data_IF_222353211511
#
_entry.id   IF_222353211511
#
_cell.length_a   1.000
_cell.length_b   1.000
_cell.length_c   1.000
_cell.angle_alpha   90.00
_cell.angle_beta   90.00
_cell.angle_gamma   90.00
#
_symmetry.space_group_name_H-M   'P 1'
#
loop_
_entity.id
_entity.type
_entity.pdbx_description
1 polymer ?
#
# COMPACT_ATOMS: atom_id res chain seq x y z
N UNK A 1 11.88 56.59 2.48
CA UNK A 1 12.18 55.54 2.72
C UNK A 1 12.24 54.58 4.19
N UNK A 2 10.84 54.61 4.32
CA UNK A 2 10.34 53.76 5.65
C UNK A 2 10.16 52.39 5.29
N UNK A 3 10.68 50.98 5.28
CA UNK A 3 10.20 49.59 5.05
C UNK A 3 8.99 49.43 6.32
N UNK A 4 7.97 49.01 6.11
CA UNK A 4 6.68 48.56 7.04
C UNK A 4 7.06 47.28 7.27
N UNK A 5 7.87 46.70 8.11
CA UNK A 5 7.40 45.24 8.73
C UNK A 5 6.14 44.95 8.91
N UNK A 6 5.77 43.93 8.08
CA UNK A 6 4.26 43.24 7.99
C UNK A 6 4.66 41.86 9.10
N UNK A 7 4.63 41.82 10.58
CA UNK A 7 4.69 40.52 11.35
C UNK A 7 3.41 40.12 11.47
N UNK A 8 3.88 38.83 10.35
CA UNK A 8 2.52 38.14 10.83
C UNK A 8 2.36 37.00 11.75
N UNK A 9 1.49 37.46 12.57
CA UNK A 9 1.32 36.77 14.17
C UNK A 9 0.29 35.96 13.68
N UNK A 10 0.51 34.55 13.50
CA UNK A 10 -0.26 33.52 13.07
C UNK A 10 -0.45 32.96 14.62
N UNK A 11 -2.29 32.26 14.21
CA UNK A 11 -2.80 32.22 16.07
C UNK A 11 -2.49 31.33 16.20
N UNK A 12 -2.65 31.40 17.94
CA UNK A 12 -2.55 29.67 18.60
C UNK A 12 -3.29 28.49 18.09
N UNK A 13 -4.57 29.15 17.34
CA UNK A 13 -5.14 27.97 16.81
C UNK A 13 -4.76 27.31 15.20
N UNK A 14 -3.80 28.23 14.61
CA UNK A 14 -2.91 27.60 13.65
C UNK A 14 -1.94 26.51 13.81
N UNK A 15 -1.19 27.07 15.17
CA UNK A 15 -0.42 26.12 15.75
C UNK A 15 -0.99 24.98 16.42
N UNK A 16 -2.33 25.05 16.51
CA UNK A 16 -3.04 23.88 17.86
C UNK A 16 -3.41 21.99 16.43
N UNK A 17 -3.32 22.97 14.91
CA UNK A 17 -4.03 21.92 13.97
C UNK A 17 -2.86 21.31 13.47
N UNK A 18 -1.19 21.23 13.96
CA UNK A 18 -0.65 20.58 13.11
C UNK A 18 -0.49 19.36 14.30
N UNK A 19 -0.57 18.34 14.03
CA UNK A 19 -0.35 16.79 14.85
C UNK A 19 -1.70 16.09 15.54
N UNK A 20 -2.68 15.94 14.14
CA UNK A 20 -3.69 14.85 14.61
C UNK A 20 -3.20 13.49 14.26
N UNK A 21 -3.45 12.73 15.63
CA UNK A 21 -2.83 11.23 15.43
C UNK A 21 -3.53 10.71 14.43
N UNK A 22 -2.60 9.56 13.77
CA UNK A 22 -3.59 8.71 12.79
C UNK A 22 -4.43 7.52 13.76
N UNK A 23 -5.38 7.50 13.13
CA UNK A 23 -6.40 6.65 13.26
C UNK A 23 -6.85 5.44 12.40
N UNK A 24 -6.81 4.27 13.15
CA UNK A 24 -6.90 3.22 12.06
C UNK A 24 -8.03 3.06 11.16
N UNK A 25 -7.99 2.91 10.46
CA UNK A 25 -9.51 2.89 9.84
C UNK A 25 -10.11 1.82 9.76
N UNK A 26 -11.28 2.06 9.27
CA UNK A 26 -12.41 1.23 9.60
C UNK A 26 -12.41 0.83 8.25
N UNK A 27 -13.05 -0.94 8.14
CA UNK A 27 -13.59 -1.15 6.94
C UNK A 27 -14.65 -1.06 6.46
N UNK A 28 -15.76 -1.20 7.10
CA UNK A 28 -17.00 -0.81 7.57
C UNK A 28 -17.78 -1.57 6.22
N UNK A 29 -17.28 -2.76 6.34
CA UNK A 29 -18.00 -3.71 5.58
C UNK A 29 -18.66 -4.88 6.74
N UNK A 30 -18.61 -6.31 6.30
CA UNK A 30 -19.17 -7.51 7.57
C UNK A 30 -18.10 -7.51 8.30
N UNK A 31 -17.16 -7.32 8.58
CA UNK A 31 -16.29 -7.69 9.48
C UNK A 31 -14.80 -6.46 9.28
N UNK A 32 -14.41 -6.49 10.49
CA UNK A 32 -13.17 -5.50 10.82
C UNK A 32 -11.78 -6.34 11.10
N UNK A 33 -10.34 -5.69 10.58
CA UNK A 33 -9.75 -5.95 11.23
C UNK A 33 -9.27 -6.04 12.85
N UNK A 34 -8.83 -6.91 13.57
CA UNK A 34 -8.22 -6.62 14.82
C UNK A 34 -7.24 -4.81 15.06
N UNK A 35 -7.68 -4.29 15.66
CA UNK A 35 -6.91 -3.00 16.59
C UNK A 35 -5.66 -3.09 16.47
N UNK A 36 -4.86 -2.52 16.00
CA UNK A 36 -2.74 -2.74 16.83
C UNK A 36 -3.18 -2.81 18.34
N UNK A 37 -1.83 -3.63 18.58
CA UNK A 37 -2.17 -4.26 19.84
C UNK A 37 -1.49 -2.51 20.76
N UNK A 38 -2.01 -2.24 22.03
CA UNK A 38 -1.93 -1.27 22.58
C UNK A 38 -0.51 -0.66 22.94
N UNK A 39 0.54 -1.90 22.96
CA UNK A 39 2.11 -1.93 23.35
C UNK A 39 2.77 -1.39 22.46
N UNK A 40 2.17 -1.39 21.07
CA UNK A 40 2.95 -0.93 19.83
C UNK A 40 2.86 0.60 19.06
N UNK A 41 3.38 1.53 18.63
CA UNK A 41 3.17 2.91 18.11
C UNK A 41 2.83 2.67 16.50
N UNK A 42 2.38 3.49 15.74
CA UNK A 42 2.25 3.97 14.60
C UNK A 42 3.71 3.98 14.00
N UNK A 43 4.52 3.96 13.37
CA UNK A 43 5.98 3.85 12.81
C UNK A 43 5.89 4.97 11.31
N UNK A 44 5.34 4.41 10.62
CA UNK A 44 4.75 4.64 8.97
C UNK A 44 4.02 4.27 8.40
N UNK A 45 3.29 4.98 7.69
CA UNK A 45 2.61 5.02 6.46
C UNK A 45 2.85 4.90 5.42
N UNK A 46 2.71 3.70 4.84
CA UNK A 46 3.18 3.50 3.36
C UNK A 46 2.21 3.21 1.93
N UNK A 47 2.25 4.01 0.75
CA UNK A 47 1.86 3.31 -0.35
C UNK A 47 2.42 2.39 -0.76
N UNK A 48 1.99 0.79 -0.95
CA UNK A 48 2.53 0.29 -1.94
C UNK A 48 2.25 0.20 -3.50
N UNK A 49 2.58 0.08 -4.12
CA UNK A 49 1.92 0.55 -6.22
C UNK A 49 2.96 -0.65 -6.65
N UNK A 50 1.94 -1.62 -7.57
CA UNK A 50 2.63 -2.96 -8.17
C UNK A 50 1.69 -3.80 -8.23
N UNK A 51 2.01 -5.39 -8.25
CA UNK A 51 1.18 -6.54 -8.44
C UNK A 51 0.97 -7.52 -7.78
N UNK A 52 -0.03 -8.17 -7.85
CA UNK A 52 -0.25 -9.61 -7.15
C UNK A 52 -0.60 -10.53 -8.28
N UNK A 53 0.17 -11.68 -7.76
CA UNK A 53 0.31 -12.78 -8.63
C UNK A 53 -0.16 -14.28 -8.54
N UNK A 54 -0.72 -14.81 -9.09
CA UNK A 54 -1.75 -15.86 -8.62
C UNK A 54 -1.30 -17.16 -9.66
N UNK A 55 -2.01 -18.50 -9.65
CA UNK A 55 -1.64 -19.84 -10.03
C UNK A 55 -2.96 -20.18 -10.45
N UNK A 56 -3.37 -20.47 -11.34
CA UNK A 56 -4.36 -21.45 -11.97
C UNK A 56 -3.87 -23.09 -11.96
N UNK A 57 -4.42 -23.70 -11.25
CA UNK A 57 -3.85 -25.44 -11.23
C UNK A 57 -4.85 -26.03 -12.37
N UNK A 58 -6.02 -25.76 -12.63
CA UNK A 58 -6.95 -26.15 -13.75
C UNK A 58 -7.74 -25.35 -13.87
N UNK A 59 -8.82 -25.33 -15.51
CA UNK A 59 -9.88 -24.25 -15.46
C UNK A 59 -10.93 -24.63 -14.33
N UNK A 60 -11.32 -23.20 -14.50
CA UNK A 60 -12.61 -23.34 -13.30
C UNK A 60 -12.02 -23.46 -11.78
N UNK A 61 -10.63 -23.96 -11.57
CA UNK A 61 -10.33 -24.03 -10.32
C UNK A 61 -10.09 -22.45 -9.52
N UNK A 62 -9.98 -22.36 -8.38
CA UNK A 62 -9.64 -21.15 -7.30
C UNK A 62 -8.53 -21.00 -7.58
N UNK A 63 -8.50 -19.47 -8.11
CA UNK A 63 -6.59 -18.98 -8.19
C UNK A 63 -6.03 -18.94 -7.01
N UNK A 64 -4.56 -19.45 -6.49
CA UNK A 64 -3.92 -18.99 -5.30
C UNK A 64 -2.82 -18.07 -5.53
N UNK A 65 -2.96 -17.11 -4.26
CA UNK A 65 -2.22 -16.14 -4.75
C UNK A 65 -0.66 -17.03 -4.13
N UNK A 66 0.35 -16.10 -5.46
CA UNK A 66 1.70 -17.14 -4.86
C UNK A 66 2.58 -16.08 -4.71
N UNK A 67 2.06 -14.72 -4.51
CA UNK A 67 3.14 -13.26 -3.72
C UNK A 67 2.45 -12.18 -4.48
N UNK A 68 3.19 -11.05 -3.97
CA UNK A 68 2.78 -9.79 -4.39
C UNK A 68 4.33 -9.26 -4.43
N UNK A 69 4.49 -8.32 -5.53
CA UNK A 69 5.43 -7.11 -5.93
C UNK A 69 5.62 -5.81 -6.07
N UNK A 70 5.73 -4.70 -5.02
CA UNK A 70 5.76 -3.58 -4.86
C UNK A 70 6.87 -2.60 -4.89
N UNK A 71 7.06 -1.36 -5.47
CA UNK A 71 7.13 -0.39 -4.71
C UNK A 71 6.62 0.86 -3.95
N UNK A 72 7.35 0.84 -2.76
CA UNK A 72 6.80 1.07 -1.16
C UNK A 72 7.39 2.75 -1.05
N UNK A 73 6.39 3.75 -1.14
CA UNK A 73 6.36 4.86 -0.91
C UNK A 73 6.00 5.70 0.07
N UNK A 74 6.13 6.66 0.82
CA UNK A 74 6.28 7.48 2.41
C UNK A 74 5.17 8.31 2.29
N UNK A 75 3.79 7.93 2.56
CA UNK A 75 2.90 8.80 2.66
C UNK A 75 2.12 9.17 3.69
N UNK A 76 2.99 9.24 5.05
CA UNK A 76 2.56 9.53 6.31
C UNK A 76 2.45 10.95 6.28
N UNK A 77 3.45 11.63 5.78
CA UNK A 77 3.02 13.32 5.64
C UNK A 77 2.19 13.58 5.07
N UNK A 78 1.67 13.04 4.29
CA UNK A 78 -0.18 13.01 3.57
C UNK A 78 -1.18 12.86 4.17
N UNK A 79 -1.36 11.97 5.63
CA UNK A 79 -1.74 11.84 6.61
C UNK A 79 -2.52 12.93 6.88
N UNK A 80 -4.50 13.30 6.57
CA UNK A 80 -4.94 14.48 7.50
C UNK A 80 -4.79 15.00 8.41
N UNK A 81 -4.12 16.31 8.45
CA UNK A 81 -3.68 17.43 9.83
C UNK A 81 -2.57 16.70 10.27
N UNK A 82 -1.41 16.31 9.63
CA UNK A 82 -0.53 15.53 10.34
C UNK A 82 0.77 16.65 9.98
N UNK A 83 0.74 16.79 8.86
CA UNK A 83 1.72 18.29 8.29
C UNK A 83 1.16 18.99 7.21
N UNK A 84 2.04 19.72 6.78
CA UNK A 84 1.60 21.07 5.54
C UNK A 84 1.56 20.28 4.10
N UNK A 85 1.63 19.31 3.86
CA UNK A 85 1.62 18.15 2.89
C UNK A 85 0.13 17.48 3.08
N UNK A 86 -0.51 17.48 4.69
CA UNK A 86 -1.74 16.61 4.35
C UNK A 86 -3.00 16.81 3.40
N UNK A 87 -2.99 15.33 2.90
CA UNK A 87 -4.27 15.67 2.43
C UNK A 87 -5.45 15.39 2.75
N UNK A 88 -7.06 16.00 1.77
CA UNK A 88 -8.29 16.24 2.89
C UNK A 88 -8.63 14.21 3.13
N UNK A 89 -9.60 14.69 3.77
CA UNK A 89 -9.75 12.80 4.45
C UNK A 89 -10.24 12.27 2.63
N UNK A 90 -11.09 12.95 2.47
CA UNK A 90 -11.50 12.31 0.99
C UNK A 90 -10.88 12.37 -0.32
N UNK A 91 -9.81 12.87 0.01
CA UNK A 91 -8.17 12.37 -1.32
C UNK A 91 -7.17 11.34 -0.53
N UNK A 92 -7.65 11.42 1.13
CA UNK A 92 -6.48 10.11 1.26
C UNK A 92 -6.85 8.91 1.30
N UNK A 93 -8.18 8.91 1.54
CA UNK A 93 -9.07 7.64 1.12
C UNK A 93 -9.03 7.33 0.03
N UNK A 94 -8.62 8.20 -1.12
CA UNK A 94 -9.03 7.65 -2.68
C UNK A 94 -7.09 7.64 -2.81
N UNK A 95 -5.97 7.54 -2.41
CA UNK A 95 -4.83 7.40 -2.94
C UNK A 95 -4.65 6.20 -3.53
N UNK A 96 -4.65 5.25 -3.19
CA UNK A 96 -4.56 4.12 -3.69
C UNK A 96 -5.38 3.72 -4.82
N UNK A 97 -6.54 3.76 -4.91
CA UNK A 97 -7.08 4.21 -6.02
C UNK A 97 -6.54 5.69 -7.64
N UNK A 98 -6.15 6.64 -6.98
CA UNK A 98 -6.03 7.09 -7.26
C UNK A 98 -4.41 6.91 -8.69
N UNK A 99 -3.24 6.44 -7.23
CA UNK A 99 -2.18 5.74 -7.90
C UNK A 99 -2.09 4.83 -8.81
N UNK A 100 -3.32 3.52 -8.51
CA UNK A 100 -3.60 2.86 -9.32
C UNK A 100 -4.30 2.78 -10.72
N UNK A 101 -4.90 4.30 -10.92
CA UNK A 101 -5.81 4.46 -12.23
C UNK A 101 -5.08 6.07 -12.93
N UNK A 102 -3.82 6.18 -12.16
CA UNK A 102 -3.19 7.13 -13.19
C UNK A 102 -1.64 7.05 -13.34
N UNK A 103 -1.53 5.98 -13.10
CA UNK A 103 0.41 6.00 -13.04
C UNK A 103 0.18 4.76 -13.72
N UNK A 104 1.63 4.27 -14.24
CA UNK A 104 1.64 2.68 -14.95
C UNK A 104 2.05 2.15 -13.49
N UNK A 105 2.28 0.97 -13.67
CA UNK A 105 2.88 -0.03 -12.48
C UNK A 105 3.94 0.49 -12.20
N UNK A 106 4.77 0.20 -11.32
CA UNK A 106 6.21 0.80 -10.94
C UNK A 106 7.15 -0.27 -11.10
N UNK A 107 6.88 -1.10 -12.00
CA UNK A 107 7.80 -2.56 -12.18
C UNK A 107 8.32 -2.41 -13.42
N UNK A 108 9.25 -3.08 -13.37
CA UNK A 108 9.73 -3.85 -14.92
C UNK A 108 8.54 -5.04 -15.47
N UNK A 109 7.96 -4.11 -16.43
CA UNK A 109 6.96 -5.48 -16.42
C UNK A 109 7.76 -6.30 -18.05
N UNK A 110 6.85 -7.42 -17.76
CA UNK A 110 7.59 -8.71 -18.95
C UNK A 110 6.85 -7.54 -20.64
N UNK A 111 7.51 -7.45 -21.25
CA UNK A 111 6.44 -6.64 -22.71
C UNK A 111 5.54 -7.71 -23.33
N UNK A 112 4.74 -7.68 -23.07
CA UNK A 112 3.57 -8.66 -23.80
C UNK A 112 3.43 -9.74 -23.23
N UNK A 113 4.20 -9.82 -21.69
CA UNK A 113 4.31 -10.84 -21.05
C UNK A 113 2.87 -10.79 -19.52
N UNK A 114 2.99 -11.57 -18.61
CA UNK A 114 2.18 -11.49 -17.61
C UNK A 114 3.40 -11.33 -16.48
N UNK A 115 3.00 -10.26 -15.43
CA UNK A 115 3.41 -9.93 -14.89
C UNK A 115 5.12 -9.00 -14.71
N UNK A 116 5.82 -9.29 -13.82
CA UNK A 116 7.16 -8.69 -13.63
C UNK A 116 8.38 -9.81 -13.91
N UNK A 117 9.37 -9.07 -14.87
CA UNK A 117 10.81 -9.67 -14.75
C UNK A 117 10.71 -10.38 -13.69
N UNK A 118 11.52 -11.48 -13.23
CA UNK A 118 11.60 -12.36 -12.48
C UNK A 118 13.09 -12.29 -12.12
N UNK A 119 14.04 -11.82 -12.89
CA UNK A 119 15.66 -11.38 -12.60
C UNK A 119 15.53 -9.66 -11.74
N UNK A 120 14.93 -8.63 -12.58
CA UNK A 120 14.58 -7.29 -12.25
C UNK A 120 13.68 -7.23 -12.42
N UNK A 121 12.65 -7.26 -10.86
CA UNK A 121 11.33 -6.83 -11.23
C UNK A 121 11.39 -5.19 -11.22
N UNK A 122 12.29 -5.01 -10.01
CA UNK A 122 12.19 -3.32 -9.36
C UNK A 122 13.23 -2.47 -10.33
N UNK A 123 12.76 -1.36 -11.17
CA UNK A 123 13.55 -0.25 -11.37
C UNK A 123 14.29 0.61 -10.57
N UNK A 124 14.81 1.20 -11.04
CA UNK A 124 15.33 2.35 -10.43
C UNK A 124 14.83 3.17 -9.35
N UNK A 125 15.22 2.76 -8.03
CA UNK A 125 14.66 4.01 -7.02
C UNK A 125 14.38 5.39 -7.89
N UNK A 126 13.03 5.42 -7.47
CA UNK A 126 12.98 7.11 -7.92
C UNK A 126 11.61 7.33 -6.94
N UNK A 127 11.33 8.62 -6.29
CA UNK A 127 9.87 9.73 -5.97
C UNK A 127 8.48 8.92 -7.09
N UNK A 128 7.63 8.49 -6.62
CA UNK A 128 6.00 8.75 -7.35
C UNK A 128 5.61 10.13 -7.61
N UNK A 129 5.10 10.41 -8.70
CA UNK A 129 4.67 11.65 -9.05
C UNK A 129 2.92 11.72 -9.45
N UNK A 130 2.15 11.65 -8.55
CA UNK A 130 0.90 11.61 -8.96
C UNK A 130 0.23 13.09 -9.54
N UNK A 131 -0.42 13.04 -10.71
CA UNK A 131 -1.25 14.21 -11.43
C UNK A 131 -1.78 14.78 -9.85
N UNK A 132 -1.34 16.81 -9.93
CA UNK A 132 -1.79 17.20 -9.11
C UNK A 132 -0.97 17.07 -7.66
N UNK A 133 -0.24 16.44 -7.12
CA UNK A 133 1.02 16.00 -5.98
C UNK A 133 2.02 16.51 -5.95
N UNK A 134 2.58 16.72 -5.04
CA UNK A 134 3.76 16.78 -4.72
C UNK A 134 4.91 15.22 -4.63
N UNK A 135 5.66 15.31 -5.36
CA UNK A 135 6.91 13.98 -5.17
C UNK A 135 6.48 12.95 -3.91
N UNK A 136 6.33 11.81 -3.75
CA UNK A 136 6.16 11.13 -2.61
C UNK A 136 7.45 10.16 -2.93
N UNK A 137 7.74 10.07 -2.01
CA UNK A 137 9.68 9.66 -1.28
C UNK A 137 9.11 7.97 -1.66
N UNK A 138 10.29 7.56 -2.46
CA UNK A 138 10.33 6.38 -2.49
C UNK A 138 11.11 6.09 -0.90
N UNK A 139 11.30 4.87 -0.66
CA UNK A 139 11.51 4.26 1.07
C UNK A 139 11.75 2.70 0.75
N UNK A 140 11.11 1.94 -0.33
CA UNK A 140 11.59 0.79 -0.10
C UNK A 140 11.44 -0.59 -1.16
N UNK A 141 10.86 -1.71 -0.26
CA UNK A 141 10.25 -2.70 -1.67
C UNK A 141 9.39 -4.07 -1.30
N UNK A 142 8.41 -4.21 -1.78
CA UNK A 142 8.04 -5.61 -1.52
C UNK A 142 7.68 -6.75 -2.09
N UNK A 143 8.12 -7.56 -1.62
CA UNK A 143 8.26 -9.04 -2.74
C UNK A 143 8.00 -10.50 -1.27
N UNK A 144 7.83 -11.35 -2.15
CA UNK A 144 8.14 -12.67 -1.26
C UNK A 144 9.43 -13.27 -1.57
N UNK A 145 10.42 -13.74 -0.63
CA UNK A 145 11.19 -14.24 -0.06
C UNK A 145 11.37 -15.52 -0.64
N UNK A 146 12.46 -16.50 -1.40
CA UNK A 146 12.12 -17.82 -1.67
C UNK A 146 11.26 -18.94 -0.43
N UNK A 147 11.14 -18.32 0.89
CA UNK A 147 9.95 -19.17 1.85
C UNK A 147 8.55 -18.68 1.07
N UNK A 148 8.33 -18.25 0.25
CA UNK A 148 7.06 -17.44 0.57
C UNK A 148 6.71 -16.56 1.76
N UNK A 149 7.78 -15.86 1.91
CA UNK A 149 7.67 -14.66 3.10
C UNK A 149 6.89 -13.65 2.52
N UNK A 150 5.45 -12.74 3.00
CA UNK A 150 6.25 -11.47 2.39
C UNK A 150 6.85 -10.23 3.18
N UNK A 151 7.65 -9.76 2.33
CA UNK A 151 9.42 -9.09 3.04
C UNK A 151 9.08 -7.81 2.89
N UNK A 152 8.77 -7.06 3.70
CA UNK A 152 9.06 -5.54 3.55
C UNK A 152 10.83 -5.08 3.46
N UNK A 153 11.35 -4.49 2.85
CA UNK A 153 12.51 -3.72 2.84
C UNK A 153 12.14 -2.22 3.08
N UNK A 154 12.43 -1.76 3.74
CA UNK A 154 12.19 -0.53 4.27
C UNK A 154 13.69 0.50 4.70
N UNK A 155 14.48 0.79 3.82
CA UNK A 155 15.80 1.21 4.70
C UNK A 155 16.54 0.04 5.69
N UNK A 156 16.23 0.72 6.49
CA UNK A 156 17.16 -0.21 7.67
C UNK A 156 15.91 -1.03 8.74
N UNK A 157 14.66 -0.85 8.41
CA UNK A 157 13.66 -1.56 8.72
C UNK A 157 13.59 -3.17 7.71
N UNK A 158 13.53 -4.21 8.08
CA UNK A 158 12.97 -5.41 7.47
C UNK A 158 11.92 -5.85 8.44
N UNK A 159 10.83 -6.38 7.22
CA UNK A 159 9.87 -7.55 8.08
C UNK A 159 9.99 -8.23 7.02
N UNK A 160 9.12 -9.50 7.61
CA UNK A 160 9.18 -10.68 7.29
C UNK A 160 7.51 -10.57 7.91
N UNK A 161 6.69 -10.86 7.15
CA UNK A 161 5.18 -11.16 7.50
C UNK A 161 4.65 -12.54 7.96
N UNK A 162 3.71 -13.09 8.27
CA UNK A 162 2.82 -13.82 8.39
C UNK A 162 1.43 -13.42 9.12
N UNK A 163 0.50 -13.65 7.65
CA UNK A 163 -0.85 -13.74 7.83
C UNK A 163 -1.60 -13.57 9.58
N UNK A 164 -2.27 -12.95 10.25
CA UNK A 164 -2.47 -13.43 11.28
C UNK A 164 -4.28 -13.45 10.87
N UNK A 165 -4.86 -12.25 10.10
CA UNK A 165 -5.84 -12.20 9.79
C UNK A 165 -6.64 -11.61 8.53
N UNK A 166 -7.28 -11.41 7.97
CA UNK A 166 -8.09 -11.24 6.75
C UNK A 166 -9.85 -10.88 6.71
N UNK A 167 -9.47 -9.63 6.22
CA UNK A 167 -11.39 -9.28 5.70
C UNK A 167 -11.51 -8.96 4.62
N UNK A 168 -12.71 -9.12 3.54
CA UNK A 168 -12.51 -8.83 2.48
C UNK A 168 -12.40 -7.41 2.34
N UNK A 169 -11.95 -6.85 1.08
CA UNK A 169 -12.07 -4.96 0.69
C UNK A 169 -13.36 -4.45 1.13
N UNK A 170 -13.74 -3.21 1.63
CA UNK A 170 -15.06 -2.73 1.13
C UNK A 170 -15.91 -2.70 -0.24
N UNK A 171 -17.10 -3.16 0.05
CA UNK A 171 -17.88 -2.89 -1.68
C UNK A 171 -17.66 -2.01 -2.45
N UNK A 172 -17.09 -0.98 -1.91
CA UNK A 172 -17.06 0.53 -2.60
C UNK A 172 -15.35 0.20 -3.10
N UNK A 173 -14.61 -0.72 -2.61
CA UNK A 173 -13.17 -0.55 -2.88
C UNK A 173 -12.97 -0.25 -4.35
N UNK A 174 -11.85 0.14 -4.90
CA UNK A 174 -11.89 0.38 -6.21
C UNK A 174 -11.83 -0.65 -7.04
N UNK A 175 -12.27 -1.61 -8.31
CA UNK A 175 -12.00 -2.68 -8.67
C UNK A 175 -10.63 -2.30 -9.48
N UNK A 176 -9.84 -1.56 -9.44
CA UNK A 176 -9.10 -1.34 -10.88
C UNK A 176 -9.30 -1.82 -12.29
N UNK A 177 -8.05 -1.43 -12.69
CA UNK A 177 -8.32 -1.13 -14.57
C UNK A 177 -8.77 -2.58 -14.92
N UNK A 178 -8.26 -3.58 -14.04
CA UNK A 178 -8.88 -5.14 -14.83
C UNK A 178 -10.07 -5.05 -14.51
N UNK A 179 -10.57 -4.36 -13.74
CA UNK A 179 -12.28 -4.22 -13.42
C UNK A 179 -12.54 -6.10 -11.93
N UNK A 180 -11.12 -6.73 -11.99
CA UNK A 180 -11.08 -7.81 -10.92
C UNK A 180 -11.69 -8.03 -9.10
N UNK A 181 -11.76 -6.35 -9.04
CA UNK A 181 -11.82 -6.40 -7.37
C UNK A 181 -10.64 -5.92 -6.78
N UNK A 182 -10.92 -5.33 -5.34
CA UNK A 182 -9.45 -5.30 -4.73
C UNK A 182 -9.00 -6.66 -3.86
N UNK A 183 -8.14 -6.42 -3.69
CA UNK A 183 -7.40 -7.54 -2.60
C UNK A 183 -7.93 -7.38 -1.30
N UNK A 184 -8.34 -8.53 -0.58
CA UNK A 184 -8.76 -8.13 1.00
C UNK A 184 -7.74 -7.45 1.88
N UNK A 185 -8.23 -6.73 3.23
CA UNK A 185 -7.35 -6.38 3.70
C UNK A 185 -6.99 -7.02 4.62
N UNK A 186 -5.78 -6.79 5.18
CA UNK A 186 -4.48 -8.05 6.08
C UNK A 186 -4.05 -7.69 7.00
N UNK A 187 -3.78 -8.41 8.09
CA UNK A 187 -3.32 -8.00 9.56
C UNK A 187 -1.99 -9.20 9.26
N UNK A 188 -0.86 -8.49 9.14
CA UNK A 188 0.37 -9.18 9.76
C UNK A 188 1.13 -8.97 10.64
N UNK A 189 1.72 -10.06 11.25
CA UNK A 189 2.69 -9.61 12.14
C UNK A 189 4.21 -10.86 11.91
N UNK A 190 5.02 -10.60 13.02
CA UNK A 190 5.92 -10.47 12.52
C UNK A 190 6.92 -12.68 12.38
N UNK A 191 7.09 -12.86 11.66
CA UNK A 191 7.26 -14.42 11.25
C UNK A 191 8.66 -14.59 11.99
N UNK A 192 9.39 -13.99 12.85
CA UNK A 192 11.06 -14.43 13.72
C UNK A 192 12.02 -14.08 13.68
N UNK A 193 11.91 -12.61 12.59
CA UNK A 193 13.28 -12.13 12.04
C UNK A 193 12.97 -11.08 11.65
N UNK A 194 11.87 -10.06 12.01
CA UNK A 194 11.85 -8.65 11.66
C UNK A 194 12.80 -7.63 12.18
N UNK A 195 12.90 -6.76 12.03
CA UNK A 195 14.03 -5.33 12.21
C UNK A 195 13.26 -3.84 12.22
N UNK A 196 12.52 -3.77 13.63
CA UNK A 196 12.11 -2.02 13.46
C UNK A 196 10.40 -1.81 13.36
N UNK A 197 10.12 -3.10 12.72
CA UNK A 197 8.44 -3.74 12.71
C UNK A 197 8.00 -5.17 13.14
N UNK A 198 7.06 -4.91 13.92
CA UNK A 198 6.12 -5.64 14.68
C UNK A 198 5.09 -6.07 13.61
N UNK A 199 4.62 -5.12 13.24
CA UNK A 199 3.42 -5.80 12.82
C UNK A 199 2.71 -4.60 11.24
N UNK A 200 2.38 -5.44 10.37
CA UNK A 200 1.59 -4.50 9.20
C UNK A 200 0.24 -4.70 8.70
N UNK A 201 -0.25 -3.46 8.86
CA UNK A 201 -2.19 -4.07 7.84
C UNK A 201 -1.73 -3.45 7.29
N UNK A 202 -2.33 -4.18 6.14
CA UNK A 202 -2.47 -3.64 4.47
C UNK A 202 -4.06 -2.97 4.37
N UNK A 203 -4.18 -2.32 4.49
CA UNK A 203 -5.99 -1.47 4.25
C UNK A 203 -5.85 -0.38 2.85
N UNK A 204 -7.22 0.20 2.44
CA UNK A 204 -7.18 0.81 1.71
C UNK A 204 -6.67 0.20 0.42
N UNK A 205 -7.16 -1.09 -0.04
CA UNK A 205 -6.94 -1.70 -1.48
C UNK A 205 -7.29 -1.10 -2.27
N UNK A 206 -7.22 -1.55 -3.33
CA UNK A 206 -7.48 -0.67 -5.01
C UNK A 206 -7.19 -2.14 -5.96
N UNK A 207 -7.65 -2.94 -6.78
CA UNK A 207 -6.97 -3.78 -7.58
C UNK A 207 -6.55 -4.86 -6.86
N UNK A 208 -6.12 -6.02 -7.59
CA UNK A 208 -5.34 -7.10 -7.34
C UNK A 208 -5.89 -8.40 -7.13
N UNK A 209 -6.89 -8.47 -7.47
CA UNK A 209 -7.67 -9.86 -7.53
C UNK A 209 -7.63 -10.44 -8.75
N UNK A 210 -7.61 -11.95 -8.81
CA UNK A 210 -7.40 -12.07 -10.23
C UNK A 210 -8.48 -12.37 -10.77
N UNK A 211 -7.99 -12.53 -12.37
CA UNK A 211 -9.19 -12.55 -13.09
C UNK A 211 -9.54 -13.90 -13.52
N UNK A 212 -9.50 -15.18 -12.70
CA UNK A 212 -10.15 -16.13 -12.44
C UNK A 212 -9.83 -17.05 -13.40
N UNK A 213 -9.87 -18.45 -12.47
CA UNK A 213 -9.08 -19.95 -14.22
C UNK A 213 -9.96 -19.76 -15.44
N UNK A 214 -10.40 -18.98 -15.32
CA UNK A 214 -12.43 -19.32 -16.52
C UNK A 214 -11.43 -19.60 -18.12
N UNK A 215 -10.82 -19.33 -18.23
CA UNK A 215 -10.34 -19.25 -19.67
C UNK A 215 -8.67 -19.80 -20.19
N UNK A 216 -7.95 -20.04 -18.95
CA UNK A 216 -6.62 -20.57 -18.93
C UNK A 216 -6.49 -22.21 -18.37
N UNK A 217 -6.21 -23.25 -19.38
CA UNK A 217 -5.69 -24.14 -18.53
C UNK A 217 -4.07 -23.78 -17.68
N UNK A 218 -4.11 -24.45 -16.40
CA UNK A 218 -2.94 -24.39 -16.21
C UNK A 218 -1.36 -22.92 -15.91
N UNK A 219 -1.94 -22.35 -15.24
CA UNK A 219 -0.76 -20.74 -15.74
C UNK A 219 -0.91 -19.68 -14.58
N UNK A 220 0.05 -19.02 -15.02
CA UNK A 220 0.34 -17.80 -14.19
C UNK A 220 -0.70 -16.73 -14.38
N UNK A 221 -0.87 -15.89 -13.09
CA UNK A 221 -2.10 -14.64 -13.74
C UNK A 221 -1.42 -13.00 -12.47
N UNK A 222 -1.40 -12.21 -13.05
CA UNK A 222 -1.20 -10.88 -12.41
C UNK A 222 -1.96 -9.86 -13.11
N UNK A 223 -2.25 -8.99 -11.46
CA UNK A 223 -3.00 -7.79 -11.59
C UNK A 223 -2.40 -6.69 -10.37
N UNK A 224 -2.64 -5.55 -11.18
CA UNK A 224 -2.14 -4.57 -10.83
C UNK A 224 -2.78 -4.15 -9.33
N UNK A 225 -2.09 -3.63 -8.45
CA UNK A 225 -3.21 -3.40 -7.62
C UNK A 225 -1.90 -2.05 -6.40
N UNK A 226 -2.81 -1.25 -5.46
CA UNK A 226 -2.38 -0.59 -5.13
C UNK A 226 -3.05 -0.77 -3.82
N UNK A 227 -2.36 -0.07 -2.83
CA UNK A 227 -2.21 -0.50 -1.48
C UNK A 227 -1.94 0.45 -0.08
N UNK A 228 -2.23 0.85 1.37
CA UNK A 228 -1.52 1.44 2.39
C UNK A 228 -1.19 0.32 3.18
N UNK A 229 -0.28 0.45 3.74
CA UNK A 229 0.50 -0.56 4.43
C UNK A 229 0.22 0.77 6.07
N UNK A 230 0.20 0.14 6.68
CA UNK A 230 0.27 0.86 8.14
C UNK A 230 1.72 -0.34 8.96
N UNK A 231 2.78 0.40 9.78
CA UNK A 231 3.84 0.05 10.09
C UNK A 231 3.92 0.05 11.91
N UNK A 232 3.51 -0.85 12.29
CA UNK A 232 3.53 -0.54 13.91
C UNK A 232 4.89 -1.32 15.03
N UNK A 233 5.74 -0.89 15.45
CA UNK A 233 6.82 -0.96 16.16
C UNK A 233 7.01 -1.17 17.68
#
# INVERSE_FOLDING_TARGET
MLANFLILLASAADVLALTARPIFPINGGGAELPSPPASVNLTRIVLGFGIQNYTCTDVNSDPSAIGALAMLYDITDLYPGKSRRSLKAREWVKLSSKALNSHDVPLTMIPGGIGADSDHPFPKSAPLKLSGMASIPFVGHHFFNSNGTPTFHLGRDVFFGKKLAAVNAPTCADAGPDGTGAVPWLYLGDAGSSVGVKYVYRVFTAGGNSHGCDVVEAGDDSTSYATMYWFYG
#
